data_IF_140559863849
#
_entry.id   IF_140559863849
#
_cell.length_a   1.000
_cell.length_b   1.000
_cell.length_c   1.000
_cell.angle_alpha   90.00
_cell.angle_beta   90.00
_cell.angle_gamma   90.00
#
_symmetry.space_group_name_H-M   'P 1'
#
loop_
_entity.id
_entity.type
_entity.pdbx_description
1 polymer ?
#
# COMPACT_ATOMS: atom_id res chain seq x y z
N UNK A 1 10.02 -10.88 -29.05
CA UNK A 1 9.84 -11.14 -27.44
C UNK A 1 9.28 -9.60 -27.13
N UNK A 2 7.95 -9.70 -26.33
CA UNK A 2 7.83 -8.18 -25.82
C UNK A 2 9.04 -7.67 -24.22
N UNK A 3 9.26 -6.67 -24.18
CA UNK A 3 10.47 -5.90 -23.26
C UNK A 3 8.83 -6.02 -22.04
N UNK A 4 9.55 -6.85 -20.59
CA UNK A 4 8.96 -7.67 -19.36
C UNK A 4 8.61 -6.15 -18.87
N UNK A 5 8.97 -5.00 -19.20
CA UNK A 5 8.21 -3.68 -18.78
C UNK A 5 6.86 -3.21 -19.14
N UNK A 6 6.94 -3.80 -20.77
CA UNK A 6 5.88 -3.30 -21.52
C UNK A 6 4.81 -4.50 -21.52
N UNK A 7 5.21 -5.54 -21.16
CA UNK A 7 4.29 -6.96 -20.97
C UNK A 7 3.37 -6.60 -19.80
N UNK A 8 4.62 -6.48 -18.02
CA UNK A 8 3.87 -5.87 -17.35
C UNK A 8 2.94 -4.57 -17.20
N UNK A 9 3.38 -3.45 -17.77
CA UNK A 9 2.45 -2.34 -18.46
C UNK A 9 1.39 -2.77 -18.69
N UNK A 10 1.30 -3.83 -19.96
CA UNK A 10 -0.26 -4.48 -20.35
C UNK A 10 -1.22 -4.99 -19.47
N UNK A 11 -0.40 -5.74 -18.62
CA UNK A 11 -1.46 -6.48 -17.80
C UNK A 11 -1.91 -5.76 -16.63
N UNK A 12 -1.21 -4.67 -16.70
CA UNK A 12 -1.81 -3.67 -15.59
C UNK A 12 -2.94 -2.55 -15.89
N UNK A 13 -2.49 -1.92 -17.41
CA UNK A 13 -3.07 -0.85 -17.63
C UNK A 13 -3.84 -1.29 -19.14
N UNK A 14 -3.41 -2.24 -19.25
CA UNK A 14 -4.21 -2.29 -21.03
C UNK A 14 -6.15 -2.68 -20.86
N UNK A 15 -6.43 -3.05 -19.91
CA UNK A 15 -7.64 -3.13 -20.11
C UNK A 15 -7.99 -1.72 -19.88
N UNK A 16 -7.81 -0.72 -19.64
CA UNK A 16 -8.40 1.37 -19.32
C UNK A 16 -8.76 1.39 -20.22
N UNK A 17 -9.84 1.86 -19.85
CA UNK A 17 -11.99 2.19 -20.84
C UNK A 17 -11.19 3.62 -20.83
N UNK A 18 -10.18 4.01 -22.03
CA UNK A 18 -10.22 5.52 -22.48
C UNK A 18 -10.88 5.45 -22.97
N UNK A 19 -11.93 5.46 -23.55
CA UNK A 19 -12.83 5.88 -24.79
C UNK A 19 -12.02 5.66 -26.61
N UNK A 20 -10.42 5.58 -26.43
CA UNK A 20 -10.13 5.69 -27.45
C UNK A 20 -8.55 4.39 -27.19
N UNK A 21 -8.40 3.30 -28.27
CA UNK A 21 -7.36 1.93 -28.07
C UNK A 21 -5.82 2.88 -28.29
N UNK A 22 -5.96 4.07 -28.66
CA UNK A 22 -4.61 4.80 -28.84
C UNK A 22 -4.47 4.85 -27.43
N UNK A 23 -4.92 5.65 -26.93
CA UNK A 23 -5.18 6.07 -25.83
C UNK A 23 -4.48 4.95 -24.23
N UNK A 24 -5.13 4.17 -24.83
CA UNK A 24 -4.91 3.14 -23.88
C UNK A 24 -3.33 2.16 -24.58
N UNK A 25 -3.15 2.50 -25.36
CA UNK A 25 -1.44 2.35 -25.88
C UNK A 25 -0.59 3.21 -25.22
N UNK A 26 -1.01 4.35 -25.52
CA UNK A 26 -0.39 5.22 -24.84
C UNK A 26 -0.03 5.41 -23.29
N UNK A 27 -0.78 4.77 -22.58
CA UNK A 27 -1.01 4.61 -20.94
C UNK A 27 -0.01 3.62 -20.85
N UNK A 28 0.02 2.40 -21.57
CA UNK A 28 0.62 1.14 -21.41
C UNK A 28 1.85 1.21 -21.72
N UNK A 29 2.45 2.68 -22.49
CA UNK A 29 4.08 3.15 -23.42
C UNK A 29 4.41 3.52 -21.77
N UNK A 30 3.97 4.76 -21.86
CA UNK A 30 4.16 5.86 -20.30
C UNK A 30 3.98 4.89 -19.61
N UNK A 31 3.48 3.70 -18.78
CA UNK A 31 3.49 2.75 -17.82
C UNK A 31 5.29 1.89 -17.88
N UNK A 32 5.74 1.50 -18.80
CA UNK A 32 6.28 1.07 -19.35
C UNK A 32 7.84 1.75 -19.32
N UNK A 33 8.16 3.12 -20.07
CA UNK A 33 9.29 4.12 -19.73
C UNK A 33 9.07 4.09 -17.96
N UNK A 34 7.74 4.87 -17.33
CA UNK A 34 7.87 4.78 -15.56
C UNK A 34 8.79 3.68 -15.16
N UNK A 35 8.26 2.83 -15.05
CA UNK A 35 8.93 1.36 -14.98
C UNK A 35 10.26 1.23 -15.21
N UNK A 36 10.76 1.68 -15.84
CA UNK A 36 12.82 1.63 -16.51
C UNK A 36 13.28 2.67 -15.76
N UNK A 37 12.53 3.66 -15.35
CA UNK A 37 13.58 5.09 -15.23
C UNK A 37 11.90 5.79 -13.90
N UNK A 38 12.03 5.21 -12.94
CA UNK A 38 10.31 6.08 -11.96
C UNK A 38 10.76 7.43 -11.34
N UNK A 39 10.09 8.30 -11.65
CA UNK A 39 10.24 9.81 -11.15
C UNK A 39 8.95 10.43 -11.15
N UNK A 40 8.83 11.59 -9.80
CA UNK A 40 7.91 12.28 -9.85
C UNK A 40 7.52 13.56 -10.80
N UNK A 41 8.94 13.87 -11.18
CA UNK A 41 8.97 14.87 -12.62
C UNK A 41 8.99 13.81 -13.93
N UNK A 42 7.93 14.11 -14.63
CA UNK A 42 7.38 13.45 -16.13
C UNK A 42 8.63 13.92 -17.11
N UNK A 43 9.30 15.07 -16.53
CA UNK A 43 10.49 15.93 -17.54
C UNK A 43 11.91 14.99 -16.72
N UNK A 44 11.86 14.02 -16.18
CA UNK A 44 13.08 13.09 -15.73
C UNK A 44 13.12 11.58 -16.05
N UNK A 45 11.76 11.58 -16.40
CA UNK A 45 11.35 9.76 -17.07
C UNK A 45 11.82 10.29 -18.62
N UNK A 46 10.71 11.30 -19.02
CA UNK A 46 10.85 11.29 -20.46
C UNK A 46 11.10 12.49 -21.36
N UNK A 47 11.68 12.60 -22.64
CA UNK A 47 12.48 13.23 -23.41
C UNK A 47 11.67 13.57 -24.64
N UNK A 48 12.08 14.56 -25.64
CA UNK A 48 11.44 15.50 -26.50
C UNK A 48 9.91 14.73 -27.39
N UNK A 49 9.75 14.01 -28.04
CA UNK A 49 8.26 13.49 -28.17
C UNK A 49 7.44 12.95 -27.41
N UNK A 50 8.19 12.15 -26.93
CA UNK A 50 7.46 10.71 -25.72
C UNK A 50 7.24 11.80 -24.29
N UNK A 51 7.66 12.78 -23.90
CA UNK A 51 8.09 13.93 -23.06
C UNK A 51 6.40 14.59 -23.19
N UNK A 52 6.04 15.10 -24.15
CA UNK A 52 5.20 16.09 -24.85
C UNK A 52 3.74 15.09 -25.36
N UNK A 53 4.04 13.48 -25.06
CA UNK A 53 3.05 13.08 -25.44
C UNK A 53 2.59 12.53 -24.25
N UNK A 54 3.53 12.30 -22.95
CA UNK A 54 3.21 11.62 -21.66
C UNK A 54 2.27 13.05 -21.04
N UNK A 55 2.40 14.43 -21.39
CA UNK A 55 1.98 15.42 -21.18
C UNK A 55 0.29 15.32 -21.69
N UNK A 56 0.03 15.53 -22.94
CA UNK A 56 -1.21 15.02 -23.75
C UNK A 56 -1.73 14.41 -22.82
N UNK A 57 -1.17 13.09 -22.51
CA UNK A 57 -2.35 12.17 -22.01
C UNK A 57 -2.78 12.41 -20.50
N UNK A 58 -1.75 13.57 -19.75
CA UNK A 58 -2.40 13.30 -18.58
C UNK A 58 -2.66 14.31 -18.22
N UNK A 59 -3.24 15.33 -19.15
CA UNK A 59 -4.05 17.17 -18.91
C UNK A 59 -5.18 16.85 -20.12
N UNK A 60 -5.33 15.51 -21.04
CA UNK A 60 -6.54 15.56 -21.55
C UNK A 60 -7.41 14.93 -20.40
N UNK A 61 -8.97 15.91 -21.13
CA UNK A 61 -9.96 15.90 -20.34
C UNK A 61 -10.86 14.52 -20.44
N UNK A 62 -10.63 13.72 -21.71
CA UNK A 62 -11.01 12.95 -21.83
C UNK A 62 -10.80 11.59 -21.54
N UNK A 63 -9.42 11.90 -21.16
CA UNK A 63 -9.23 10.73 -20.49
C UNK A 63 -9.38 10.90 -18.51
N UNK A 64 -10.30 10.12 -18.64
CA UNK A 64 -10.38 10.13 -16.71
C UNK A 64 -9.47 9.44 -15.69
N UNK A 65 -9.29 10.25 -14.69
CA UNK A 65 -8.62 9.76 -13.69
C UNK A 65 -8.75 8.61 -13.09
N UNK A 66 -9.98 8.05 -12.76
CA UNK A 66 -10.63 7.24 -12.85
C UNK A 66 -10.60 5.74 -13.66
N UNK A 67 -10.70 6.00 -14.48
CA UNK A 67 -10.46 4.85 -15.35
C UNK A 67 -8.89 4.16 -15.13
N UNK A 68 -7.98 5.18 -15.89
CA UNK A 68 -7.22 4.62 -15.49
C UNK A 68 -6.73 4.34 -13.99
N UNK A 69 -6.78 4.39 -12.82
CA UNK A 69 -7.02 4.33 -11.24
C UNK A 69 -7.57 2.78 -11.26
N UNK A 70 -8.89 2.17 -11.91
CA UNK A 70 -9.74 1.03 -12.25
C UNK A 70 -9.21 0.13 -12.82
N UNK A 71 -8.14 0.25 -13.94
CA UNK A 71 -7.33 -0.36 -14.53
C UNK A 71 -6.73 -1.28 -13.64
N UNK A 72 -5.33 0.06 -12.33
CA UNK A 72 -4.30 -0.82 -11.67
C UNK A 72 -5.46 -1.20 -10.43
N UNK A 73 -6.45 -1.28 -10.00
CA UNK A 73 -7.32 -2.01 -8.88
C UNK A 73 -7.56 -3.72 -9.56
N UNK A 74 -7.72 -3.58 -11.00
CA UNK A 74 -8.34 -4.76 -11.63
C UNK A 74 -7.17 -5.07 -11.45
N UNK A 75 -6.41 -5.25 -12.20
CA UNK A 75 -4.40 -5.70 -12.24
C UNK A 75 -4.41 -6.31 -10.84
N UNK A 76 -4.25 -5.64 -9.99
CA UNK A 76 -4.31 -5.81 -8.21
C UNK A 76 -5.36 -7.35 -8.13
N UNK A 77 -6.53 -7.20 -8.11
CA UNK A 77 -7.70 -8.23 -7.97
C UNK A 77 -7.23 -9.52 -8.54
N UNK A 78 -7.01 -8.88 -10.15
CA UNK A 78 -6.62 -10.28 -10.89
C UNK A 78 -5.17 -11.39 -10.13
N UNK A 79 -4.22 -10.02 -9.24
CA UNK A 79 -3.02 -11.02 -8.59
C UNK A 79 -3.66 -10.92 -7.50
N UNK A 80 -4.72 -10.71 -6.77
CA UNK A 80 -4.67 -11.34 -5.72
C UNK A 80 -5.80 -12.84 -5.26
N UNK A 81 -6.15 -12.76 -6.75
CA UNK A 81 -6.95 -14.05 -6.90
C UNK A 81 -5.85 -15.89 -6.91
N UNK A 82 -4.46 -15.69 -6.71
CA UNK A 82 -3.68 -16.49 -6.72
C UNK A 82 -3.74 -17.07 -5.15
N UNK A 83 -4.55 -16.12 -4.01
CA UNK A 83 -4.36 -16.71 -2.95
C UNK A 83 -5.87 -16.42 -2.02
N UNK A 84 -5.98 -17.99 -1.11
CA UNK A 84 -7.07 -17.92 -0.98
C UNK A 84 -7.74 -16.87 0.38
N UNK A 85 -6.63 -15.89 1.01
CA UNK A 85 -6.60 -14.61 1.46
C UNK A 85 -6.06 -13.53 1.06
N UNK A 86 -6.39 -12.49 1.15
CA UNK A 86 -4.73 -11.32 0.79
C UNK A 86 -5.67 -9.99 2.03
N UNK A 87 -4.30 -9.75 2.78
CA UNK A 87 -4.51 -8.65 3.99
C UNK A 87 -4.67 -7.23 3.03
N UNK A 88 -5.47 -6.14 3.33
CA UNK A 88 -6.10 -5.37 2.73
C UNK A 88 -5.75 -3.85 3.65
N UNK A 89 -4.24 -3.86 4.08
CA UNK A 89 -4.11 -2.88 4.79
C UNK A 89 -4.40 -0.97 4.12
N UNK A 90 -5.24 -0.62 4.86
CA UNK A 90 -5.65 0.78 4.04
C UNK A 90 -5.31 2.05 5.49
N UNK A 91 -4.21 3.07 4.36
CA UNK A 91 -3.99 4.18 5.49
C UNK A 91 -3.95 5.46 4.42
N UNK A 92 -4.06 6.55 5.78
CA UNK A 92 -4.15 7.74 4.64
C UNK A 92 -2.58 8.40 4.91
N UNK A 93 -2.16 9.22 4.00
CA UNK A 93 -1.14 9.78 3.64
C UNK A 93 -1.37 11.06 3.07
N UNK A 94 -0.50 11.96 3.19
CA UNK A 94 -0.59 13.68 3.18
C UNK A 94 0.95 13.16 1.77
N UNK A 95 0.09 14.20 0.69
CA UNK A 95 1.59 14.35 -0.44
C UNK A 95 1.73 16.07 -0.14
N UNK A 96 3.22 16.84 -0.05
CA UNK A 96 3.22 17.49 0.17
C UNK A 96 3.87 18.36 -1.50
N UNK A 97 3.34 19.14 -2.24
CA UNK A 97 3.71 19.68 -3.36
C UNK A 97 4.10 21.10 -3.52
N UNK A 98 5.18 21.39 -4.33
CA UNK A 98 5.51 22.95 -4.71
C UNK A 98 4.10 23.40 -5.69
N UNK A 99 3.42 24.48 -4.82
CA UNK A 99 2.24 25.49 -5.41
C UNK A 99 2.90 26.60 -4.52
N UNK A 100 3.44 27.03 -5.17
CA UNK A 100 4.25 28.36 -4.27
C UNK A 100 3.07 29.68 -4.40
N UNK A 101 2.18 29.32 -5.61
CA UNK A 101 1.15 30.58 -4.95
C UNK A 101 -0.40 30.12 -4.49
N UNK A 102 -0.21 28.82 -4.14
CA UNK A 102 -1.42 28.23 -3.46
C UNK A 102 -2.47 28.31 -4.62
N UNK A 103 -2.76 27.66 -5.58
CA UNK A 103 -3.31 27.96 -6.83
C UNK A 103 -4.22 27.20 -6.95
N UNK A 104 -3.43 25.97 -7.19
CA UNK A 104 -3.85 24.83 -7.59
C UNK A 104 -4.04 23.53 -6.37
N UNK A 105 -3.15 24.02 -5.37
CA UNK A 105 -3.79 22.74 -4.40
C UNK A 105 -4.14 23.52 -2.98
N UNK A 106 -4.62 22.64 -2.08
CA UNK A 106 -5.33 23.36 -0.91
C UNK A 106 -4.34 22.94 -0.09
N UNK A 107 -4.84 23.65 1.45
CA UNK A 107 -3.64 23.10 2.50
C UNK A 107 -3.72 21.58 2.59
N UNK A 108 -2.56 21.27 3.13
CA UNK A 108 -1.96 20.03 3.78
C UNK A 108 -2.46 19.86 4.92
N UNK A 109 -2.56 20.43 5.90
CA UNK A 109 -2.77 20.45 6.77
C UNK A 109 -4.12 21.11 7.98
N UNK A 110 -5.15 20.84 8.66
CA UNK A 110 -6.24 21.64 8.50
C UNK A 110 -5.60 22.87 9.88
N UNK A 111 -4.19 22.56 10.51
CA UNK A 111 -3.11 23.60 11.13
C UNK A 111 -2.70 24.06 10.06
N UNK A 112 -2.86 25.68 10.06
CA UNK A 112 -2.01 26.27 9.35
C UNK A 112 -0.30 26.03 9.21
N UNK A 113 -0.10 25.44 7.99
CA UNK A 113 1.02 25.00 7.78
C UNK A 113 1.94 26.21 6.75
N UNK A 114 1.14 26.79 5.78
CA UNK A 114 1.85 27.42 4.90
C UNK A 114 1.91 26.25 3.39
N UNK A 115 1.96 24.92 3.75
CA UNK A 115 2.18 23.96 2.73
C UNK A 115 0.81 23.40 2.39
N UNK A 116 1.23 23.48 0.66
CA UNK A 116 -0.09 22.84 -0.17
C UNK A 116 -0.09 21.44 -0.90
N UNK A 117 -0.77 20.69 -0.98
CA UNK A 117 -0.86 19.49 -1.25
C UNK A 117 -2.01 18.53 -1.74
N UNK A 118 -1.83 17.24 -1.78
CA UNK A 118 -2.96 16.43 -1.68
C UNK A 118 -3.11 15.81 -0.58
N UNK A 119 -4.00 14.92 -0.17
CA UNK A 119 -4.52 13.77 0.54
C UNK A 119 -4.53 12.27 -0.05
N UNK A 120 -4.10 11.38 0.05
CA UNK A 120 -4.30 10.15 -0.27
C UNK A 120 -4.44 9.10 0.30
N UNK A 121 -5.92 8.15 0.58
CA UNK A 121 -6.07 7.65 1.00
C UNK A 121 -6.14 5.99 0.48
N UNK A 122 -5.08 4.96 0.85
CA UNK A 122 -4.87 3.53 0.18
C UNK A 122 -5.18 2.60 0.30
N UNK A 123 -5.60 1.81 -0.12
CA UNK A 123 -5.78 -0.01 0.45
C UNK A 123 -4.67 -0.80 -0.99
N UNK A 124 -4.02 -1.53 -0.18
CA UNK A 124 -2.87 -2.48 -0.45
C UNK A 124 -3.05 -3.66 -0.57
N UNK A 125 -3.33 -4.45 -1.43
CA UNK A 125 -3.33 -5.87 -1.69
C UNK A 125 -2.04 -6.53 -1.08
N UNK A 126 -1.95 -7.42 -0.21
CA UNK A 126 -0.77 -8.27 0.09
C UNK A 126 -0.55 -9.78 0.62
N UNK A 127 -0.12 -10.26 0.15
CA UNK A 127 -0.33 -11.97 -0.11
C UNK A 127 -0.07 -12.00 1.15
N UNK A 128 -0.64 -13.42 2.19
CA UNK A 128 -0.31 -14.14 3.60
C UNK A 128 1.05 -14.39 3.92
N UNK A 129 2.17 -14.42 3.34
CA UNK A 129 3.32 -14.22 3.28
C UNK A 129 4.08 -12.52 4.18
N UNK A 130 2.86 -11.65 3.22
CA UNK A 130 3.55 -10.06 3.57
C UNK A 130 4.05 -9.66 2.66
N UNK A 131 3.90 -10.15 1.16
CA UNK A 131 4.39 -9.83 -0.34
C UNK A 131 3.43 -8.92 -0.88
N UNK A 132 3.79 -7.64 -1.30
CA UNK A 132 2.31 -6.83 -1.97
C UNK A 132 2.00 -7.14 -3.41
N UNK A 133 0.59 -7.40 -3.73
CA UNK A 133 0.82 -7.51 -4.66
C UNK A 133 0.27 -6.68 -5.60
N UNK A 134 -0.56 -5.50 -5.46
CA UNK A 134 -1.08 -5.18 -6.12
C UNK A 134 -1.78 -3.81 -5.35
N UNK A 135 -2.13 -2.96 -6.04
CA UNK A 135 -3.80 -1.95 -5.56
C UNK A 135 -4.56 -2.09 -5.28
N UNK A 136 -5.52 -2.18 -4.08
CA UNK A 136 -6.57 -2.75 -4.13
C UNK A 136 -7.74 -1.38 -4.78
N UNK A 137 -7.57 -0.38 -3.84
CA UNK A 137 -8.17 0.73 -4.16
C UNK A 137 -7.42 2.26 -3.71
N UNK A 138 -7.63 3.55 -4.22
CA UNK A 138 -6.90 4.58 -3.95
C UNK A 138 -7.89 5.79 -4.40
N UNK A 139 -8.07 6.54 -3.31
CA UNK A 139 -8.57 7.93 -3.20
C UNK A 139 -7.58 9.27 -3.07
N UNK A 140 -7.63 9.94 -3.95
CA UNK A 140 -6.51 11.04 -3.76
C UNK A 140 -7.34 12.61 -3.88
N UNK A 141 -7.65 13.42 -3.19
CA UNK A 141 -7.99 14.65 -3.49
C UNK A 141 -7.64 15.89 -2.46
N UNK A 142 -8.02 17.00 -2.98
CA UNK A 142 -7.27 18.52 -2.23
C UNK A 142 -8.46 18.77 -1.32
N UNK A 143 -7.66 19.41 -0.08
CA UNK A 143 -8.49 19.97 0.63
C UNK A 143 -9.48 21.67 0.30
N UNK A 144 -10.19 22.02 0.40
CA UNK A 144 -10.80 23.65 0.48
C UNK A 144 -10.04 24.06 1.66
N UNK A 145 -9.63 25.33 0.96
CA UNK A 145 -9.36 26.53 2.28
C UNK A 145 -10.29 26.84 2.99
N UNK A 146 -11.67 26.93 2.20
CA UNK A 146 -12.81 27.56 3.02
C UNK A 146 -13.10 26.45 4.30
N UNK A 147 -12.29 25.34 4.26
CA UNK A 147 -12.50 24.13 5.37
C UNK A 147 -11.81 24.42 6.55
N UNK A 148 -11.16 25.47 6.47
CA UNK A 148 -10.54 26.27 7.74
C UNK A 148 -11.53 27.20 8.86
N UNK A 149 -12.20 27.38 8.27
CA UNK A 149 -12.97 28.62 8.99
C UNK A 149 -14.38 28.17 9.51
N UNK A 150 -14.54 26.59 9.06
CA UNK A 150 -15.92 26.01 10.15
C UNK A 150 -16.16 26.21 11.47
N UNK A 151 -16.74 26.49 12.94
CA UNK A 151 -17.17 26.22 13.59
C UNK A 151 -16.99 24.98 14.02
N UNK A 152 -16.23 24.01 15.07
CA UNK A 152 -16.98 22.86 15.59
C UNK A 152 -17.59 22.26 15.87
N UNK A 153 -19.08 23.10 16.01
CA UNK A 153 -20.02 22.56 16.01
C UNK A 153 -20.88 22.10 14.39
N UNK A 154 -20.42 22.92 13.58
CA UNK A 154 -20.49 23.02 12.12
C UNK A 154 -20.09 21.47 11.72
N UNK A 155 -20.36 20.36 12.36
CA UNK A 155 -19.63 19.45 11.23
C UNK A 155 -20.73 18.72 10.10
N UNK A 156 -20.07 18.91 8.69
CA UNK A 156 -20.25 18.73 7.62
C UNK A 156 -20.75 17.65 7.13
N UNK A 157 -21.79 16.95 6.73
CA UNK A 157 -22.14 15.40 6.02
C UNK A 157 -21.02 14.16 6.20
N UNK A 158 -21.21 12.99 6.24
CA UNK A 158 -20.03 12.27 6.29
C UNK A 158 -19.41 12.06 4.47
N UNK A 159 -20.49 12.48 4.13
CA UNK A 159 -20.54 12.42 2.76
C UNK A 159 -19.44 13.97 2.05
N UNK A 160 -19.56 14.88 2.81
CA UNK A 160 -18.49 15.92 2.69
C UNK A 160 -17.29 15.89 3.30
N UNK A 161 -17.01 14.66 4.25
CA UNK A 161 -15.86 14.71 5.31
C UNK A 161 -14.80 13.65 4.41
N UNK A 162 -13.40 13.72 5.17
CA UNK A 162 -11.98 12.77 4.58
C UNK A 162 -13.12 11.47 4.85
N UNK A 163 -13.95 10.89 5.84
CA UNK A 163 -13.91 9.89 6.16
C UNK A 163 -14.89 9.10 4.74
N UNK A 164 -15.72 9.90 4.01
CA UNK A 164 -16.60 9.38 2.85
C UNK A 164 -15.23 8.53 2.30
N UNK A 165 -14.08 9.22 2.08
CA UNK A 165 -12.99 8.79 1.23
C UNK A 165 -12.43 7.48 1.28
N UNK A 166 -12.59 7.29 2.67
CA UNK A 166 -11.74 6.24 3.60
C UNK A 166 -13.11 5.09 2.83
N UNK A 167 -14.60 5.34 3.09
CA UNK A 167 -15.69 4.12 2.99
C UNK A 167 -15.63 4.21 1.34
N UNK A 168 -15.13 5.25 0.39
CA UNK A 168 -14.76 5.10 -0.93
C UNK A 168 -14.00 3.54 -1.33
N UNK A 169 -13.22 3.98 -0.71
CA UNK A 169 -11.52 2.99 -1.17
C UNK A 169 -12.03 1.59 -0.26
N UNK A 170 -12.85 1.63 1.03
CA UNK A 170 -13.55 0.34 1.04
C UNK A 170 -13.80 -1.09 0.11
N UNK A 171 -14.99 0.02 0.04
CA UNK A 171 -16.00 -0.30 -0.56
C UNK A 171 -15.45 -0.53 -2.20
N UNK A 172 -14.44 0.34 -2.72
CA UNK A 172 -14.32 -0.55 -4.44
C UNK A 172 -13.52 -1.47 -4.66
N UNK A 173 -12.24 -1.39 -3.22
CA UNK A 173 -11.28 -2.53 -2.67
C UNK A 173 -12.38 -3.62 -3.17
N UNK A 174 -13.55 -3.49 -1.95
CA UNK A 174 -14.34 -5.00 -1.70
C UNK A 174 -15.05 -5.41 -2.84
N UNK A 175 -15.25 -4.39 -3.82
CA UNK A 175 -16.64 -4.76 -5.03
C UNK A 175 -15.27 -5.32 -5.84
N UNK A 176 -14.35 -4.64 -6.35
CA UNK A 176 -13.20 -5.25 -7.41
C UNK A 176 -12.83 -6.70 -6.69
N UNK A 177 -12.62 -6.89 -6.03
CA UNK A 177 -12.23 -8.01 -5.54
C UNK A 177 -13.24 -9.33 -5.14
N UNK A 178 -14.15 -8.79 -5.17
CA UNK A 178 -15.55 -9.96 -5.09
C UNK A 178 -15.84 -10.24 -6.39
N UNK A 179 -15.65 -9.02 -8.13
CA UNK A 179 -15.72 -9.36 -9.02
C UNK A 179 -14.71 -10.36 -9.72
N UNK A 180 -13.61 -9.89 -9.21
CA UNK A 180 -12.31 -10.51 -10.07
C UNK A 180 -11.30 -11.46 -9.61
N UNK A 181 -12.00 -11.79 -7.87
CA UNK A 181 -11.05 -12.95 -7.19
C UNK A 181 -12.13 -13.12 -6.13
N UNK A 182 -13.30 -13.95 -6.29
CA UNK A 182 -14.69 -14.15 -5.98
C UNK A 182 -14.04 -15.34 -4.84
N UNK A 183 -13.10 -16.19 -4.89
CA UNK A 183 -12.57 -17.40 -4.15
C UNK A 183 -11.57 -16.46 -2.81
N UNK A 184 -11.01 -15.17 -3.24
CA UNK A 184 -10.41 -14.93 -1.65
C UNK A 184 -10.80 -14.31 -1.17
N UNK A 185 -10.69 -14.31 0.62
CA UNK A 185 -11.04 -13.56 1.01
C UNK A 185 -10.52 -12.28 1.77
N UNK A 186 -10.77 -11.09 1.44
CA UNK A 186 -10.34 -9.54 1.55
C UNK A 186 -10.33 -9.32 2.98
N UNK A 187 -9.27 -9.37 4.08
CA UNK A 187 -9.20 -9.04 5.39
C UNK A 187 -8.44 -7.64 5.58
N UNK A 188 -9.45 -6.38 5.82
CA UNK A 188 -8.53 -5.30 6.00
C UNK A 188 -8.38 -4.65 7.35
N UNK A 189 -7.14 -4.53 6.97
CA UNK A 189 -6.02 -3.52 8.30
C UNK A 189 -6.35 -2.40 8.63
N UNK A 190 -7.37 -1.85 9.69
CA UNK A 190 -6.87 -0.29 9.57
C UNK A 190 -6.34 0.36 11.17
N UNK A 191 -5.84 1.29 11.00
CA UNK A 191 -4.77 1.77 12.11
C UNK A 191 -6.27 2.65 12.90
N UNK A 192 -5.43 3.56 13.87
CA UNK A 192 -6.31 3.93 14.53
C UNK A 192 -7.34 5.07 14.00
N UNK A 193 -6.79 5.90 12.65
CA UNK A 193 -7.77 6.73 12.32
C UNK A 193 -9.18 5.86 11.22
N UNK A 194 -9.14 4.40 11.02
CA UNK A 194 -10.18 3.97 10.75
C UNK A 194 -11.03 3.36 11.79
N UNK A 195 -10.42 3.74 13.23
CA UNK A 195 -11.89 3.77 14.73
C UNK A 195 -12.56 4.58 14.56
N UNK A 196 -13.20 5.18 13.45
CA UNK A 196 -14.34 5.83 13.08
C UNK A 196 -15.95 5.49 13.14
N UNK A 197 -16.55 6.18 13.55
CA UNK A 197 -18.15 4.99 13.71
C UNK A 197 -18.46 5.16 12.17
N UNK A 198 -18.63 6.06 10.89
CA UNK A 198 -19.00 5.60 9.89
C UNK A 198 -17.92 4.51 8.88
N UNK A 199 -17.05 4.03 9.38
CA UNK A 199 -16.15 3.65 8.98
C UNK A 199 -16.73 2.39 9.31
N UNK A 200 -16.52 2.02 10.76
CA UNK A 200 -16.97 0.86 11.68
C UNK A 200 -18.28 0.44 11.28
N UNK A 201 -18.92 0.78 11.21
CA UNK A 201 -20.54 0.72 10.19
C UNK A 201 -20.95 0.13 9.07
N UNK A 202 -20.20 0.90 8.33
CA UNK A 202 -19.55 0.45 6.95
C UNK A 202 -18.77 -0.84 6.96
N UNK A 203 -17.91 -1.10 7.39
CA UNK A 203 -17.09 -2.57 7.73
C UNK A 203 -18.02 -3.68 8.03
N UNK A 204 -19.18 -3.19 8.88
CA UNK A 204 -20.11 -4.16 9.53
C UNK A 204 -20.91 -4.45 8.70
N UNK A 205 -20.82 -3.77 7.46
CA UNK A 205 -22.20 -3.94 6.54
C UNK A 205 -21.71 -4.76 5.69
N UNK A 206 -20.15 -4.38 5.15
CA UNK A 206 -19.43 -5.48 4.01
C UNK A 206 -19.22 -7.01 4.11
N UNK A 207 -19.14 -7.58 3.39
CA UNK A 207 -19.17 -9.09 3.34
C UNK A 207 -17.57 -9.24 3.00
N UNK A 208 -16.95 -8.56 4.28
CA UNK A 208 -15.50 -8.63 4.15
C UNK A 208 -14.54 -9.52 5.87
N UNK A 209 -13.49 -9.58 5.92
CA UNK A 209 -12.72 -9.79 6.83
C UNK A 209 -12.08 -8.65 7.38
N UNK A 210 -11.78 -8.00 8.60
CA UNK A 210 -11.48 -6.75 8.96
C UNK A 210 -10.92 -6.82 10.58
N UNK A 211 -10.12 -6.29 10.72
CA UNK A 211 -9.16 -5.74 11.98
C UNK A 211 -9.19 -4.17 12.21
N UNK A 212 -9.40 -3.44 13.51
CA UNK A 212 -8.98 -1.99 12.94
C UNK A 212 -8.60 -1.69 14.68
N UNK A 213 -7.71 -1.09 14.92
CA UNK A 213 -6.80 -0.41 16.40
C UNK A 213 -8.16 0.34 16.57
N UNK A 214 -8.56 -0.11 17.74
CA UNK A 214 -8.87 1.05 18.67
C UNK A 214 -8.81 2.22 19.10
N UNK A 215 -8.93 3.24 18.74
CA UNK A 215 -8.47 4.57 19.53
C UNK A 215 -9.30 5.31 20.32
N UNK A 216 -10.40 4.77 20.65
CA UNK A 216 -11.50 5.25 21.59
C UNK A 216 -11.88 4.22 22.52
N UNK A 217 -12.37 4.07 24.10
CA UNK A 217 -12.95 3.53 25.00
C UNK A 217 -14.02 3.64 24.51
N UNK A 218 -14.80 2.48 23.88
CA UNK A 218 -15.87 2.50 23.37
C UNK A 218 -16.75 1.95 24.08
N UNK A 219 -18.14 2.84 24.05
CA UNK A 219 -19.38 1.74 24.90
C UNK A 219 -19.55 0.00 24.55
N UNK A 220 -19.87 -0.37 24.59
CA UNK A 220 -20.19 -1.78 24.80
C UNK A 220 -21.55 -2.57 26.08
N UNK A 221 -22.73 -2.82 24.74
CA UNK A 221 -23.49 -3.13 25.78
C UNK A 221 -23.35 -5.02 26.50
N UNK A 222 -23.44 -4.97 27.36
CA UNK A 222 -23.85 -6.37 28.42
C UNK A 222 -24.66 -6.63 28.95
N UNK A 223 -24.91 -7.72 29.06
CA UNK A 223 -25.87 -8.27 29.92
C UNK A 223 -26.51 -6.94 31.48
N UNK A 224 -25.89 -6.89 31.86
CA UNK A 224 -25.88 -6.09 33.43
C UNK A 224 -25.67 -4.47 32.94
N UNK A 225 -26.17 -4.13 31.43
CA UNK A 225 -26.00 -2.45 31.32
C UNK A 225 -25.16 -2.60 30.03
N UNK A 226 -24.41 -0.64 30.13
CA UNK A 226 -23.68 -0.24 29.36
C UNK A 226 -22.22 -0.04 30.44
N UNK A 227 -20.71 -0.85 29.65
CA UNK A 227 -19.88 -0.65 30.37
C UNK A 227 -18.82 -0.29 29.02
N UNK A 228 -17.39 0.36 29.54
CA UNK A 228 -16.61 0.63 28.46
C UNK A 228 -15.82 -0.77 28.25
N UNK A 229 -15.43 -0.54 26.64
CA UNK A 229 -14.63 -1.80 26.14
C UNK A 229 -13.52 -1.66 26.86
N UNK A 230 -12.37 -1.10 27.53
CA UNK A 230 -11.42 -1.35 27.89
C UNK A 230 -11.34 -2.35 29.56
N UNK A 231 -12.70 -1.90 30.21
CA UNK A 231 -13.66 -2.82 31.22
C UNK A 231 -13.46 -4.02 31.18
N UNK A 232 -14.44 -3.95 30.10
CA UNK A 232 -15.10 -5.69 30.14
C UNK A 232 -13.64 -6.08 29.53
N UNK A 233 -12.73 -5.86 28.60
CA UNK A 233 -11.56 -6.69 27.60
C UNK A 233 -10.58 -6.82 28.83
N UNK A 234 -10.53 -5.77 30.10
CA UNK A 234 -9.95 -5.96 30.98
C UNK A 234 -10.12 -7.02 32.10
N UNK A 235 -11.64 -7.00 32.18
CA UNK A 235 -12.09 -8.66 32.87
C UNK A 235 -12.37 -9.81 31.98
N UNK A 236 -11.24 -9.53 30.58
CA UNK A 236 -11.67 -11.36 30.04
C UNK A 236 -10.38 -12.04 30.41
N UNK A 237 -10.82 -13.65 30.18
CA UNK A 237 -9.48 -14.42 30.59
C UNK A 237 -8.69 -14.11 29.56
N UNK A 238 -6.84 -14.04 29.89
CA UNK A 238 -5.77 -14.54 29.37
C UNK A 238 -6.19 -15.59 28.57
N UNK A 239 -6.21 -15.89 27.35
CA UNK A 239 -5.58 -16.51 25.89
C UNK A 239 -4.21 -17.75 26.29
N UNK A 240 -3.08 -16.35 26.12
CA UNK A 240 -1.80 -16.97 26.34
C UNK A 240 -1.20 -16.05 26.16
N UNK A 241 0.21 -16.25 25.62
CA UNK A 241 0.74 -15.05 25.28
C UNK A 241 1.98 -16.10 23.91
N UNK A 242 2.77 -15.37 23.34
CA UNK A 242 3.30 -15.52 22.32
C UNK A 242 4.38 -14.26 21.96
N UNK A 243 5.81 -14.99 21.54
CA UNK A 243 6.96 -14.20 21.44
C UNK A 243 6.71 -13.62 20.10
N UNK A 244 7.21 -11.79 20.20
CA UNK A 244 7.23 -11.36 18.99
C UNK A 244 8.64 -10.56 18.49
N UNK A 245 9.11 -10.75 17.79
CA UNK A 245 10.23 -9.98 17.39
C UNK A 245 10.07 -8.81 16.49
N UNK A 246 10.54 -7.35 17.31
CA UNK A 246 10.42 -6.47 17.22
C UNK A 246 11.51 -5.88 16.61
N UNK A 247 11.55 -5.31 15.12
CA UNK A 247 12.58 -4.94 14.10
C UNK A 247 13.38 -3.84 15.47
N UNK A 248 14.44 -2.96 14.90
CA UNK A 248 15.25 -1.93 15.10
C UNK A 248 14.96 -1.15 14.05
N UNK A 249 14.79 -0.01 15.08
CA UNK A 249 14.35 1.36 14.18
C UNK A 249 15.95 2.36 14.18
N UNK A 250 15.72 3.57 13.38
CA UNK A 250 16.22 4.62 13.91
C UNK A 250 16.89 4.90 15.58
N UNK A 251 16.17 4.87 16.50
CA UNK A 251 15.85 5.23 17.73
C UNK A 251 15.50 4.32 18.48
N UNK A 252 15.61 3.06 18.13
CA UNK A 252 15.03 1.69 19.23
C UNK A 252 15.93 0.54 18.54
N UNK A 253 16.89 -0.28 19.65
CA UNK A 253 17.58 -1.54 18.97
C UNK A 253 16.09 -2.72 18.74
N UNK A 254 16.62 -3.64 18.32
CA UNK A 254 15.38 -4.88 17.26
C UNK A 254 15.68 -5.85 19.21
N UNK A 255 14.73 -6.30 19.68
CA UNK A 255 13.94 -6.96 20.75
C UNK A 255 13.25 -8.00 20.24
N UNK A 256 13.09 -9.15 21.03
CA UNK A 256 12.28 -10.15 21.08
C UNK A 256 11.20 -9.73 22.81
N UNK A 257 9.97 -9.60 22.07
CA UNK A 257 8.73 -8.92 22.95
C UNK A 257 7.91 -10.38 23.20
N UNK A 258 8.08 -10.51 25.09
CA UNK A 258 6.61 -11.55 25.33
C UNK A 258 5.49 -10.85 25.18
N UNK A 259 4.54 -11.40 24.79
CA UNK A 259 3.24 -10.21 24.51
C UNK A 259 1.97 -11.18 25.05
N UNK A 260 1.58 -11.08 25.74
CA UNK A 260 0.26 -11.51 26.53
C UNK A 260 -1.23 -10.75 25.60
N UNK A 261 -1.86 -12.10 25.61
CA UNK A 261 -3.16 -12.09 24.41
C UNK A 261 -4.56 -12.57 25.28
N UNK A 262 -5.51 -11.65 25.59
CA UNK A 262 -6.54 -11.69 25.58
C UNK A 262 -7.56 -11.40 24.89
N UNK A 263 -8.97 -12.26 24.81
CA UNK A 263 -9.99 -11.76 23.35
C UNK A 263 -11.33 -11.80 24.48
N UNK A 264 -12.74 -10.74 23.84
CA UNK A 264 -13.87 -11.35 24.21
C UNK A 264 -14.26 -10.75 23.18
N UNK A 265 -15.81 -11.49 23.36
CA UNK A 265 -17.38 -10.92 22.16
C UNK A 265 -17.57 -9.71 22.98
N UNK A 266 -17.71 -8.59 22.26
CA UNK A 266 -18.26 -7.48 22.85
C UNK A 266 -19.65 -6.81 21.80
N UNK A 267 -20.60 -6.61 21.89
CA UNK A 267 -21.76 -5.42 21.42
C UNK A 267 -21.38 -4.21 21.68
N UNK A 268 -20.29 -3.67 20.17
CA UNK A 268 -20.33 -2.44 20.41
C UNK A 268 -21.41 -1.44 20.33
N UNK A 269 -21.44 -0.39 21.16
CA UNK A 269 -23.03 0.50 20.98
C UNK A 269 -22.27 1.84 19.98
N UNK A 270 -22.67 2.36 18.77
CA UNK A 270 -22.32 3.18 18.35
C UNK A 270 -23.60 4.23 18.08
N UNK A 271 -23.07 5.55 17.35
CA UNK A 271 -24.50 6.44 17.81
C UNK A 271 -24.55 6.32 16.18
N UNK A 272 -26.59 6.39 15.74
CA UNK A 272 -26.59 6.93 14.44
C UNK A 272 -26.65 8.11 14.11
N UNK A 273 -26.27 8.66 15.25
CA UNK A 273 -26.27 10.62 15.04
C UNK A 273 -25.04 11.26 14.91
N UNK A 274 -24.58 12.63 14.99
CA UNK A 274 -23.49 13.07 15.25
C UNK A 274 -23.54 13.82 16.77
N UNK A 275 -24.58 14.23 17.50
CA UNK A 275 -24.44 14.65 18.55
C UNK A 275 -24.13 13.47 19.87
N UNK A 276 -23.63 12.34 19.32
CA UNK A 276 -23.40 11.18 20.49
C UNK A 276 -25.01 11.09 21.44
N UNK A 277 -25.87 11.59 20.85
CA UNK A 277 -27.01 11.33 21.53
C UNK A 277 -28.21 10.90 20.26
N UNK A 278 -28.82 10.25 20.91
CA UNK A 278 -30.24 9.58 19.85
C UNK A 278 -30.33 8.12 19.63
N UNK A 279 -30.50 7.80 18.58
CA UNK A 279 -30.86 6.48 18.57
C UNK A 279 -29.32 5.53 18.18
N UNK A 280 -29.27 4.30 18.47
CA UNK A 280 -27.71 3.42 18.33
C UNK A 280 -27.80 2.69 17.69
N UNK A 281 -26.82 1.87 17.65
CA UNK A 281 -26.87 0.73 16.37
C UNK A 281 -26.26 0.41 17.24
N UNK A 282 -26.49 -1.55 16.95
CA UNK A 282 -25.14 -2.61 18.01
C UNK A 282 -24.69 -3.45 17.03
N UNK A 283 -23.34 -3.85 16.90
CA UNK A 283 -22.94 -4.93 15.90
C UNK A 283 -21.68 -5.62 16.61
N UNK A 284 -21.60 -7.27 17.00
CA UNK A 284 -20.29 -7.97 17.57
C UNK A 284 -19.67 -7.65 16.69
N UNK A 285 -18.45 -7.71 17.76
CA UNK A 285 -17.04 -7.91 17.47
C UNK A 285 -16.69 -8.74 18.14
N UNK A 286 -15.00 -9.32 17.96
CA UNK A 286 -14.01 -9.67 18.86
C UNK A 286 -13.09 -8.78 19.07
N UNK A 287 -13.36 -8.30 20.77
CA UNK A 287 -12.19 -7.41 20.96
C UNK A 287 -11.14 -8.20 21.67
N UNK A 288 -9.56 -7.82 21.14
CA UNK A 288 -8.58 -8.44 21.63
C UNK A 288 -7.75 -7.21 21.91
N UNK A 289 -7.21 -7.61 23.09
CA UNK A 289 -5.57 -7.22 23.40
C UNK A 289 -4.28 -7.68 23.85
N UNK A 290 -3.27 -7.25 23.24
CA UNK A 290 -2.16 -7.71 22.90
C UNK A 290 -1.18 -6.85 23.71
N UNK A 291 -0.62 -7.39 24.75
CA UNK A 291 0.41 -6.28 25.53
C UNK A 291 1.56 -7.03 25.69
N UNK A 292 2.59 -6.14 25.84
CA UNK A 292 3.48 -6.53 26.14
C UNK A 292 4.05 -6.55 27.58
N UNK A 293 4.36 -7.76 28.21
CA UNK A 293 4.42 -8.00 29.58
C UNK A 293 5.29 -6.98 30.44
N UNK A 294 6.91 -7.31 29.75
CA UNK A 294 7.80 -6.37 30.46
C UNK A 294 8.13 -5.33 29.42
N UNK A 295 8.13 -3.96 30.38
CA UNK A 295 8.24 -2.93 29.65
C UNK A 295 9.22 -2.31 29.56
N UNK A 296 9.57 -2.43 28.08
CA UNK A 296 11.21 -2.54 27.71
C UNK A 296 12.03 -0.89 28.12
N UNK A 297 13.62 -1.21 28.29
CA UNK A 297 14.07 0.10 28.77
C UNK A 297 14.59 1.07 27.65
N UNK A 298 13.90 2.72 27.52
CA UNK A 298 13.75 3.41 26.81
C UNK A 298 12.96 3.11 25.78
N UNK A 299 11.78 2.34 25.60
CA UNK A 299 10.97 2.72 24.47
C UNK A 299 9.44 2.25 24.70
N UNK A 300 8.46 2.51 24.28
CA UNK A 300 7.20 2.12 24.62
C UNK A 300 6.96 0.53 24.30
N UNK A 301 6.25 -0.14 25.05
CA UNK A 301 5.47 -1.20 25.10
C UNK A 301 4.81 -1.38 24.38
N UNK A 302 4.49 -2.36 23.60
CA UNK A 302 3.99 -3.06 22.43
C UNK A 302 2.39 -2.97 23.43
N UNK A 303 1.21 -2.58 22.87
CA UNK A 303 -0.19 -2.20 23.24
C UNK A 303 -0.97 -1.74 22.21
N UNK A 304 -1.82 -3.20 21.87
CA UNK A 304 -2.78 -3.05 20.88
C UNK A 304 -3.65 -3.31 21.54
N UNK A 305 -5.16 -2.78 21.24
CA UNK A 305 -6.78 -2.70 21.39
C UNK A 305 -7.30 -2.94 19.75
N UNK A 306 -7.24 -4.43 19.56
CA UNK A 306 -7.78 -4.94 17.97
C UNK A 306 -9.41 -4.97 17.97
N UNK A 307 -10.02 -4.51 17.06
CA UNK A 307 -11.73 -4.61 16.80
C UNK A 307 -11.89 -5.54 15.59
N UNK A 308 -12.21 -6.72 15.30
CA UNK A 308 -12.40 -7.70 14.21
C UNK A 308 -13.30 -8.90 14.36
N UNK A 309 -14.13 -8.65 13.26
CA UNK A 309 -15.59 -9.45 12.96
C UNK A 309 -15.34 -11.16 13.08
N UNK A 310 -13.90 -11.34 13.01
CA UNK A 310 -13.76 -12.84 13.02
C UNK A 310 -12.92 -13.17 14.87
N UNK A 311 -13.60 -14.93 14.41
CA UNK A 311 -14.06 -15.27 16.19
C UNK A 311 -12.17 -15.57 16.43
N UNK A 312 -12.18 -14.99 17.85
CA UNK A 312 -10.90 -15.40 18.28
C UNK A 312 -11.64 -16.15 19.48
N UNK A 313 -11.40 -17.97 19.72
CA UNK A 313 -11.48 -17.94 20.31
C UNK A 313 -10.14 -19.68 21.42
N UNK A 314 -9.30 -19.12 20.59
CA UNK A 314 -7.98 -19.89 20.59
C UNK A 314 -6.69 -19.02 20.51
N UNK A 315 -5.65 -19.06 21.18
CA UNK A 315 -4.44 -18.24 21.04
C UNK A 315 -3.92 -18.31 19.19
N UNK A 316 -4.47 -19.78 18.51
CA UNK A 316 -4.00 -19.30 17.29
C UNK A 316 -4.73 -18.53 16.60
N UNK A 317 -5.87 -18.55 16.53
CA UNK A 317 -7.16 -17.81 16.41
C UNK A 317 -6.30 -16.07 16.59
N UNK A 318 -6.37 -15.70 17.36
CA UNK A 318 -5.63 -14.56 17.92
C UNK A 318 -4.38 -13.88 17.25
N UNK A 319 -3.60 -14.94 17.50
CA UNK A 319 -2.20 -14.84 16.32
C UNK A 319 -2.43 -14.51 15.24
N UNK A 320 -3.70 -15.06 14.49
CA UNK A 320 -3.70 -15.21 12.86
C UNK A 320 -4.00 -13.52 12.56
N UNK A 321 -5.52 -13.12 13.99
CA UNK A 321 -5.66 -11.43 13.89
C UNK A 321 -4.58 -10.58 14.05
N UNK A 322 -3.45 -10.75 15.07
CA UNK A 322 -2.15 -10.37 15.34
C UNK A 322 -1.60 -9.87 14.21
N UNK A 323 -1.10 -11.33 13.65
CA UNK A 323 0.00 -11.37 12.08
C UNK A 323 -0.73 -10.73 11.48
N UNK A 324 -2.06 -10.30 10.89
CA UNK A 324 -2.91 -10.11 10.33
C UNK A 324 -2.93 -8.17 10.46
N UNK A 325 -2.85 -7.96 11.53
CA UNK A 325 -2.54 -6.54 11.85
C UNK A 325 -1.10 -6.15 11.65
N UNK A 326 -0.53 -6.93 11.69
CA UNK A 326 1.06 -6.60 11.64
C UNK A 326 1.46 -6.11 10.12
N UNK A 327 0.62 -6.65 8.83
CA UNK A 327 0.82 -6.51 7.64
C UNK A 327 0.07 -4.99 7.70
N UNK A 328 -0.58 -4.78 8.08
CA UNK A 328 -0.88 -2.85 8.11
C UNK A 328 0.44 -2.16 7.58
N UNK A 329 1.63 -2.46 8.39
CA UNK A 329 2.73 -1.65 8.28
C UNK A 329 2.92 -1.85 6.67
N UNK A 330 3.04 -2.56 6.15
CA UNK A 330 3.15 -2.91 4.84
C UNK A 330 2.43 -1.44 3.36
N UNK A 331 1.57 -0.79 3.82
CA UNK A 331 1.26 0.63 3.09
C UNK A 331 1.65 1.80 3.90
N UNK A 332 2.67 1.58 5.09
CA UNK A 332 3.49 3.08 5.58
C UNK A 332 4.60 2.46 4.62
N UNK A 333 5.53 1.32 4.13
CA UNK A 333 6.74 1.37 3.32
C UNK A 333 6.52 1.35 1.89
N UNK A 334 4.75 1.16 1.38
CA UNK A 334 4.36 1.53 -0.06
C UNK A 334 4.36 2.69 -0.01
N UNK A 335 3.60 3.72 0.79
CA UNK A 335 3.85 5.26 0.98
C UNK A 335 5.11 5.74 0.95
N UNK A 336 6.09 5.28 1.58
CA UNK A 336 7.82 5.71 1.53
C UNK A 336 8.03 5.54 0.46
N UNK A 337 7.92 4.40 -0.38
CA UNK A 337 8.40 3.84 -2.00
C UNK A 337 7.79 5.08 -3.01
N UNK A 338 6.18 5.22 -2.56
CA UNK A 338 5.73 5.77 -3.45
C UNK A 338 6.18 7.66 -3.08
N UNK A 339 6.30 8.50 -2.15
CA UNK A 339 6.44 9.64 -1.80
C UNK A 339 7.66 10.03 -2.08
N UNK A 340 9.13 9.46 -1.73
CA UNK A 340 10.27 10.33 -1.74
C UNK A 340 11.14 8.99 -2.23
N UNK A 341 10.80 7.83 -1.93
CA UNK A 341 11.38 6.39 -1.81
C UNK A 341 12.11 5.61 -3.66
N UNK A 342 11.12 5.04 -4.30
CA UNK A 342 11.53 4.82 -5.50
C UNK A 342 11.25 5.75 -6.79
N UNK A 343 10.09 6.07 -6.28
CA UNK A 343 8.85 7.28 -7.18
C UNK A 343 9.05 8.82 -7.03
N UNK A 344 9.27 9.59 -5.74
CA UNK A 344 9.03 10.57 -5.97
C UNK A 344 8.13 11.19 -5.68
N UNK A 345 6.87 11.12 -5.95
CA UNK A 345 5.65 12.03 -6.80
C UNK A 345 5.68 13.06 -5.96
N UNK A 346 5.94 13.23 -4.87
CA UNK A 346 6.35 14.66 -4.11
C UNK A 346 7.19 15.58 -4.83
N UNK A 347 7.95 15.29 -5.87
CA UNK A 347 8.61 16.42 -6.98
C UNK A 347 7.61 16.75 -7.64
N UNK A 348 6.55 16.31 -8.26
CA UNK A 348 5.89 16.48 -9.19
C UNK A 348 5.40 17.77 -9.26
N UNK A 349 5.57 18.16 -10.92
CA UNK A 349 5.30 19.92 -11.16
C UNK A 349 3.60 19.69 -11.78
N UNK A 350 3.15 18.56 -12.01
CA UNK A 350 1.64 18.59 -12.42
C UNK A 350 0.80 19.72 -11.65
N UNK A 351 -0.22 20.42 -12.06
CA UNK A 351 -1.11 21.63 -11.54
C UNK A 351 -2.87 21.04 -11.37
N UNK A 352 -2.81 19.92 -12.06
CA UNK A 352 -4.40 19.36 -11.87
C UNK A 352 -4.04 18.49 -11.13
N UNK A 353 -5.27 18.14 -10.02
CA UNK A 353 -5.95 17.31 -9.29
C UNK A 353 -5.93 15.47 -10.23
N UNK A 354 -6.42 16.01 -11.54
CA UNK A 354 -6.91 14.90 -12.51
C UNK A 354 -5.59 14.43 -13.17
N UNK A 355 -4.50 15.33 -13.54
CA UNK A 355 -3.75 14.40 -14.31
C UNK A 355 -1.98 14.16 -13.04
N UNK A 356 -2.73 15.02 -11.77
CA UNK A 356 -1.46 14.52 -10.61
C UNK A 356 -2.17 12.93 -10.80
N UNK A 357 -3.87 12.60 -10.66
CA UNK A 357 -3.71 11.22 -10.19
C UNK A 357 -3.58 9.92 -11.40
N UNK A 358 -3.40 10.34 -12.49
CA UNK A 358 -3.04 9.51 -13.59
C UNK A 358 -1.74 9.23 -13.12
N UNK A 359 -0.82 10.29 -13.39
CA UNK A 359 0.63 10.05 -12.95
C UNK A 359 1.15 9.42 -11.42
N UNK A 360 0.13 9.58 -11.14
CA UNK A 360 0.28 8.83 -9.11
C UNK A 360 -0.04 7.75 -9.21
N UNK A 361 -0.95 7.28 -9.67
CA UNK A 361 -1.42 5.94 -9.87
C UNK A 361 -0.66 5.04 -10.74
N UNK A 362 0.45 6.09 -12.23
CA UNK A 362 1.06 5.21 -12.71
C UNK A 362 2.33 4.42 -11.38
N UNK A 363 2.81 5.65 -10.66
CA UNK A 363 4.16 5.60 -9.71
C UNK A 363 3.75 4.86 -8.76
N UNK A 364 2.21 4.58 -8.34
CA UNK A 364 1.91 3.50 -7.23
C UNK A 364 2.30 2.14 -7.69
N UNK A 365 1.83 1.78 -8.89
CA UNK A 365 1.90 0.65 -9.52
C UNK A 365 3.24 0.00 -9.73
N UNK A 366 4.26 0.76 -9.92
CA UNK A 366 5.66 1.26 -10.06
C UNK A 366 6.16 0.93 -8.56
N UNK A 367 5.92 1.37 -7.97
CA UNK A 367 6.09 1.45 -6.07
C UNK A 367 5.94 -0.07 -5.38
N UNK A 368 4.46 -0.30 -5.53
CA UNK A 368 4.36 -1.48 -5.48
C UNK A 368 5.03 -2.92 -5.83
N UNK A 369 5.74 -2.90 -7.02
CA UNK A 369 6.58 -3.99 -7.72
C UNK A 369 7.70 -3.76 -7.10
N UNK A 370 8.40 -2.05 -7.08
CA UNK A 370 9.90 -2.35 -6.14
C UNK A 370 9.48 -3.51 -4.79
N UNK A 371 8.09 -2.66 -3.78
CA UNK A 371 8.10 -3.28 -2.70
C UNK A 371 7.66 -4.73 -2.68
N UNK A 372 7.21 -5.31 -3.67
CA UNK A 372 7.15 -6.37 -4.27
C UNK A 372 8.34 -7.38 -4.14
N UNK A 373 9.00 -7.30 -5.59
CA UNK A 373 10.60 -7.97 -5.32
C UNK A 373 11.25 -7.49 -3.89
N UNK A 374 11.22 -6.21 -3.23
CA UNK A 374 11.63 -6.15 -1.77
C UNK A 374 11.40 -7.69 -0.77
N UNK A 375 9.97 -7.45 -0.41
CA UNK A 375 9.79 -8.68 0.22
C UNK A 375 9.59 -9.88 -0.23
N UNK A 376 8.75 -10.17 -1.72
CA UNK A 376 9.65 -11.55 -2.25
C UNK A 376 10.80 -12.06 -1.99
N UNK A 377 12.10 -11.07 -2.42
CA UNK A 377 13.85 -11.49 -1.77
C UNK A 377 13.60 -12.14 -0.30
N UNK A 378 12.87 -11.33 0.55
CA UNK A 378 13.03 -11.87 2.12
C UNK A 378 12.27 -13.15 2.48
N UNK A 379 11.14 -13.08 2.40
CA UNK A 379 10.05 -14.01 2.78
C UNK A 379 10.19 -15.66 1.67
N UNK A 380 10.94 -15.69 0.60
CA UNK A 380 10.68 -16.34 -0.47
C UNK A 380 12.20 -16.62 -1.47
N UNK A 381 13.15 -16.29 -1.02
CA UNK A 381 14.56 -15.73 -1.16
C UNK A 381 15.04 -17.25 -2.32
N UNK A 382 13.86 -18.05 -2.48
CA UNK A 382 14.68 -19.68 -3.10
C UNK A 382 13.81 -19.85 -4.47
N UNK A 383 12.61 -18.95 -4.44
CA UNK A 383 12.35 -18.67 -6.22
C UNK A 383 12.99 -18.74 -6.86
N UNK A 384 12.58 -19.36 -7.97
CA UNK A 384 12.94 -18.99 -9.46
C UNK A 384 13.18 -17.97 -10.07
N UNK A 385 14.25 -16.83 -10.73
CA UNK A 385 14.19 -15.60 -10.59
C UNK A 385 13.69 -15.03 -12.04
N UNK A 386 13.29 -16.53 -12.60
CA UNK A 386 12.44 -16.20 -13.97
C UNK A 386 11.09 -16.45 -13.52
N UNK A 387 10.84 -16.80 -12.62
CA UNK A 387 9.23 -16.20 -11.83
C UNK A 387 8.82 -14.64 -12.05
N UNK A 388 10.43 -13.89 -11.68
CA UNK A 388 9.95 -12.14 -11.51
C UNK A 388 10.42 -11.44 -12.94
N UNK A 389 11.37 -12.27 -12.92
CA UNK A 389 12.77 -11.55 -14.50
C UNK A 389 12.62 -12.36 -15.45
N UNK A 390 12.47 -11.32 -16.98
CA UNK A 390 12.70 -11.95 -17.92
C UNK A 390 14.45 -12.78 -18.23
N UNK A 391 14.57 -13.78 -18.96
CA UNK A 391 15.72 -13.91 -19.10
C UNK A 391 16.92 -13.16 -19.46
N UNK A 392 16.54 -11.92 -20.17
CA UNK A 392 17.23 -10.28 -20.76
C UNK A 392 17.62 -10.02 -19.06
N UNK A 393 16.58 -9.80 -18.60
CA UNK A 393 17.08 -8.76 -17.18
C UNK A 393 17.90 -9.86 -16.34
N UNK A 394 17.83 -10.89 -16.64
CA UNK A 394 18.57 -11.87 -15.59
C UNK A 394 20.12 -11.72 -15.69
N UNK A 395 20.22 -11.90 -17.55
CA UNK A 395 21.58 -12.12 -17.98
C UNK A 395 22.23 -10.65 -17.96
N UNK A 396 21.31 -9.84 -17.88
CA UNK A 396 21.70 -8.41 -17.78
C UNK A 396 22.42 -8.02 -16.52
N UNK A 397 21.88 -8.65 -15.40
CA UNK A 397 22.12 -8.13 -14.25
C UNK A 397 23.98 -8.96 -13.53
N UNK A 398 23.63 -10.47 -14.31
CA UNK A 398 25.15 -11.46 -14.42
C UNK A 398 26.07 -10.63 -15.29
N UNK A 399 25.78 -9.81 -16.36
CA UNK A 399 26.62 -9.35 -17.15
C UNK A 399 27.34 -7.88 -16.50
N UNK A 400 26.40 -7.06 -15.08
CA UNK A 400 26.90 -6.17 -15.51
C UNK A 400 27.36 -6.16 -13.47
N UNK A 401 26.92 -7.31 -12.72
CA UNK A 401 27.49 -7.89 -11.70
C UNK A 401 28.90 -8.74 -11.64
N UNK A 402 28.63 -9.58 -12.50
CA UNK A 402 29.98 -10.30 -12.83
C UNK A 402 29.75 -11.28 -11.15
N UNK A 403 28.90 -12.05 -10.92
CA UNK A 403 29.17 -12.56 -9.65
C UNK A 403 30.42 -13.72 -10.06
N UNK A 404 31.05 -13.97 -8.95
CA UNK A 404 31.80 -15.34 -9.05
C UNK A 404 31.58 -16.58 -9.15
N UNK A 405 31.99 -17.08 -10.32
CA UNK A 405 31.55 -18.48 -10.97
C UNK A 405 30.04 -18.40 -11.73
N UNK A 406 29.76 -17.66 -11.68
CA UNK A 406 28.32 -17.16 -12.71
C UNK A 406 28.45 -17.15 -14.12
N UNK A 407 27.73 -17.05 -14.98
CA UNK A 407 28.15 -16.88 -16.33
C UNK A 407 26.46 -16.67 -17.04
N UNK A 408 26.47 -16.39 -18.21
CA UNK A 408 25.47 -15.50 -18.74
C UNK A 408 24.77 -16.71 -19.22
N UNK A 409 23.25 -16.60 -18.85
CA UNK A 409 22.90 -18.18 -19.23
C UNK A 409 22.31 -19.23 -17.78
N UNK A 410 22.90 -18.77 -16.58
CA UNK A 410 23.16 -19.38 -15.33
C UNK A 410 21.81 -19.01 -14.99
N UNK A 411 21.27 -19.92 -14.44
CA UNK A 411 19.85 -20.03 -13.39
C UNK A 411 20.08 -19.16 -12.01
N UNK A 412 19.27 -18.16 -11.31
CA UNK A 412 19.82 -17.56 -10.45
C UNK A 412 18.17 -17.84 -9.64
N UNK A 413 18.45 -17.45 -8.09
CA UNK A 413 17.01 -17.25 -7.34
C UNK A 413 16.67 -15.84 -7.30
N UNK A 414 15.14 -15.69 -6.79
CA UNK A 414 14.64 -13.86 -6.33
C UNK A 414 15.58 -13.84 -5.22
N UNK A 415 15.88 -14.43 -4.34
CA UNK A 415 17.39 -13.78 -3.40
C UNK A 415 18.36 -13.37 -4.02
N UNK A 416 18.97 -14.13 -4.52
CA UNK A 416 20.36 -13.70 -5.50
C UNK A 416 20.23 -12.60 -6.40
N UNK A 417 19.39 -12.49 -7.45
CA UNK A 417 18.99 -11.61 -8.35
C UNK A 417 18.71 -10.22 -7.68
N UNK A 418 17.88 -10.16 -6.71
CA UNK A 418 17.57 -8.97 -5.71
C UNK A 418 18.63 -8.38 -5.24
N UNK A 419 19.45 -9.33 -4.27
CA UNK A 419 20.94 -8.43 -4.34
C UNK A 419 21.94 -8.07 -5.04
N UNK A 420 21.96 -8.72 -6.29
CA UNK A 420 22.38 -8.52 -7.43
C UNK A 420 22.35 -6.97 -8.03
N UNK A 421 21.20 -7.05 -8.14
CA UNK A 421 20.84 -5.54 -8.24
C UNK A 421 20.59 -4.52 -7.28
N UNK A 422 20.76 -5.15 -5.89
CA UNK A 422 21.35 -3.58 -4.95
C UNK A 422 21.97 -3.34 -5.02
N UNK A 423 23.71 -4.26 -5.20
CA UNK A 423 24.51 -4.24 -5.42
C UNK A 423 24.97 -3.30 -6.53
N UNK A 424 24.29 -3.48 -7.95
CA UNK A 424 24.33 -3.09 -9.04
C UNK A 424 23.68 -1.31 -8.77
N UNK A 425 22.91 -1.11 -7.62
CA UNK A 425 22.48 -0.27 -7.18
C UNK A 425 23.44 0.93 -6.28
N UNK A 426 24.39 0.12 -5.70
CA UNK A 426 25.35 0.73 -4.50
C UNK A 426 24.89 0.20 -3.52
N UNK A 427 24.63 -1.17 -3.35
CA UNK A 427 24.08 -1.23 -1.70
C UNK A 427 25.62 -1.84 -1.26
N UNK A 428 26.17 -1.57 -0.09
CA UNK A 428 27.36 -2.03 0.47
C UNK A 428 27.71 -2.98 0.79
N UNK A 429 26.68 -3.87 1.66
CA UNK A 429 26.87 -5.18 2.17
C UNK A 429 26.90 -4.94 3.30
N UNK A 430 27.39 -3.71 4.23
CA UNK A 430 27.79 -3.56 5.43
C UNK A 430 26.70 -3.93 6.57
N UNK A 431 27.64 -4.53 7.23
CA UNK A 431 26.50 -5.41 8.72
C UNK A 431 25.44 -4.37 9.51
N UNK A 432 26.32 -2.89 9.24
CA UNK A 432 25.71 -2.35 10.34
C UNK A 432 24.45 -1.61 9.54
N UNK A 433 23.98 -1.92 8.49
CA UNK A 433 22.94 -1.32 7.52
C UNK A 433 21.79 -1.95 7.14
N UNK A 434 22.12 -3.38 7.54
CA UNK A 434 20.47 -4.38 7.33
C UNK A 434 20.25 -4.82 6.11
N UNK A 435 19.45 -5.56 5.57
CA UNK A 435 19.12 -5.51 4.08
C UNK A 435 18.73 -4.50 3.38
N UNK A 436 18.91 -4.61 1.65
CA UNK A 436 18.75 -3.60 0.96
C UNK A 436 17.63 -2.69 0.86
N UNK A 437 17.39 -1.46 1.31
CA UNK A 437 15.84 -0.98 0.92
C UNK A 437 15.40 -0.60 -0.26
N UNK A 438 14.12 -0.44 -0.90
CA UNK A 438 13.65 0.07 -1.74
C UNK A 438 14.08 1.08 -2.74
N UNK A 439 14.61 2.01 -2.27
CA UNK A 439 15.33 2.74 -3.04
C UNK A 439 16.99 2.48 -3.51
N UNK A 440 17.99 1.68 -2.85
CA UNK A 440 18.61 0.98 -3.53
C UNK A 440 18.19 0.21 -5.00
N UNK A 441 17.28 -0.64 -4.58
CA UNK A 441 16.77 -1.90 -5.37
C UNK A 441 16.35 -0.96 -6.38
N UNK A 442 15.68 -0.21 -6.34
CA UNK A 442 15.22 0.30 -7.78
C UNK A 442 16.24 1.21 -8.38
N UNK A 443 16.91 1.98 -7.54
CA UNK A 443 18.31 2.30 -8.67
C UNK A 443 19.20 1.18 -9.37
N UNK A 444 19.10 -0.08 -8.83
CA UNK A 444 19.93 -1.16 -9.65
C UNK A 444 18.82 -1.24 -10.73
N UNK A 445 17.54 -1.43 -10.13
CA UNK A 445 16.48 -1.98 -11.37
C UNK A 445 16.60 -1.25 -12.77
N UNK A 446 16.62 0.42 -12.43
CA UNK A 446 17.47 1.34 -13.54
C UNK A 446 18.10 1.21 -14.23
N UNK A 447 19.40 0.83 -14.06
CA UNK A 447 20.17 0.36 -14.71
C UNK A 447 20.46 -1.14 -15.17
N UNK A 448 19.46 -1.88 -14.61
CA UNK A 448 19.67 -3.35 -15.10
C UNK A 448 18.61 -3.00 -16.64
N UNK A 449 17.66 -2.08 -16.60
CA UNK A 449 16.59 -1.97 -17.39
C UNK A 449 17.27 -1.51 -18.75
N UNK A 450 18.48 -0.37 -18.73
CA UNK A 450 18.71 0.07 -19.75
C UNK A 450 19.58 -1.19 -20.70
N UNK A 451 20.79 -1.59 -19.62
CA UNK A 451 21.42 -3.33 -19.85
C UNK A 451 20.73 -4.58 -20.29
N UNK A 452 19.52 -4.78 -20.21
CA UNK A 452 18.47 -5.42 -20.87
C UNK A 452 17.88 -5.55 -22.12
N UNK A 453 17.34 -4.32 -22.09
CA UNK A 453 17.37 -3.61 -23.49
C UNK A 453 18.78 -3.68 -24.92
N UNK A 454 19.57 -3.87 -24.35
CA UNK A 454 20.67 -3.71 -24.94
C UNK A 454 21.49 -5.63 -25.51
N UNK A 455 20.68 -6.23 -24.11
CA UNK A 455 21.07 -7.39 -24.49
C UNK A 455 19.66 -8.09 -25.21
N UNK A 456 18.72 -7.47 -25.29
CA UNK A 456 17.71 -8.27 -26.16
C UNK A 456 17.90 -7.40 -27.61
N UNK A 457 18.03 -6.49 -27.80
CA UNK A 457 18.51 -5.94 -28.95
C UNK A 457 19.86 -6.80 -29.55
N UNK A 458 20.79 -6.92 -29.06
CA UNK A 458 21.72 -8.28 -29.45
C UNK A 458 21.15 -9.40 -29.81
N UNK A 459 20.72 -9.86 -29.13
CA UNK A 459 19.62 -10.91 -29.75
C UNK A 459 18.55 -11.34 -30.87
N UNK A 460 18.31 -10.01 -31.02
CA UNK A 460 17.13 -10.26 -32.07
C UNK A 460 18.51 -9.63 -33.28
N UNK A 461 19.04 -9.34 -33.45
CA UNK A 461 20.29 -8.77 -34.10
C UNK A 461 21.06 -10.14 -34.72
N UNK A 462 21.18 -10.56 -33.99
CA UNK A 462 21.97 -12.50 -34.17
C UNK A 462 21.14 -13.40 -34.71
N UNK A 463 19.67 -13.11 -34.55
CA UNK A 463 18.77 -14.25 -35.33
C UNK A 463 18.38 -14.00 -36.56
N UNK A 464 19.04 -12.55 -37.41
CA UNK A 464 18.94 -12.63 -38.58
C UNK A 464 20.32 -12.79 -39.81
N UNK A 465 21.19 -13.57 -39.03
CA UNK A 465 22.48 -14.16 -40.10
C UNK A 465 22.39 -15.72 -40.12
#
# INVERSE_FOLDING_TARGET
MQNSQLAWATSTFGDAALGDARRTARLVEMAAGVSERPNGRVTQVFEGAEREAAYRLLENRAVAASEVQQAAFRAGARSAAAFNIVFVPVDQSALGLTDRAGTHFGPLSTRNTGVSGLQAVSALLVSPEGVPVGLGAQAIWTRSWSQRAQPHNARPPVEETELQRWIDVLTTSAETLGALAPATLPWFQLDRGGDATPVLRHLARLDVAYTVRASSNRRVATDTGTRSLHEVLGASRWLGAYTLRVPATRDRAARTALVDVRACVVKLIVPLGRSGMGPFEQFTVTALEARERHQPDGAEPIHWRLLTNRSVVTMAAAHDVIVGYTMRWRVEEFHLAWKSGACGIEDSLLRSVAAFTKWATVLATVAIRAEHLKQLSRTTPELPAAAEFSRDEIDAVILLRKPKGVTVGADATVGQLVYWIADIGGYTGKSSGGPPGVRIITRGLERVAAAAAAVTALRLGNGDL
#
